data_IF_860255532658
#
_entry.id   IF_860255532658
#
_cell.length_a   1.000
_cell.length_b   1.000
_cell.length_c   1.000
_cell.angle_alpha   90.00
_cell.angle_beta   90.00
_cell.angle_gamma   90.00
#
_symmetry.space_group_name_H-M   'P 1'
#
loop_
_entity.id
_entity.type
_entity.pdbx_description
1 polymer ?
#
# COMPACT_ATOMS: atom_id res chain seq x y z
N UNK A 1 -14.87 -23.17 -70.71
CA UNK A 1 -14.52 -24.53 -69.53
C UNK A 1 -13.25 -23.82 -69.07
N UNK A 2 -13.59 -23.77 -67.81
CA UNK A 2 -12.39 -23.49 -66.33
C UNK A 2 -11.34 -22.84 -66.15
N UNK A 3 -11.56 -21.89 -65.42
CA UNK A 3 -11.23 -21.50 -64.42
C UNK A 3 -9.70 -21.34 -63.78
N UNK A 4 -9.49 -19.73 -62.97
CA UNK A 4 -8.08 -19.93 -62.18
C UNK A 4 -7.41 -19.05 -62.82
N UNK A 5 -6.41 -18.04 -62.16
CA UNK A 5 -6.74 -17.57 -60.99
C UNK A 5 -5.66 -16.37 -60.68
N UNK A 6 -5.67 -14.92 -61.07
CA UNK A 6 -4.57 -14.52 -60.41
C UNK A 6 -5.37 -12.49 -59.68
N UNK A 7 -5.68 -13.41 -58.85
CA UNK A 7 -6.27 -11.81 -57.58
C UNK A 7 -4.99 -12.41 -56.61
N UNK A 8 -4.15 -11.60 -57.15
CA UNK A 8 -3.08 -10.99 -56.19
C UNK A 8 -2.17 -10.37 -56.30
N UNK A 9 -2.32 -8.46 -56.10
CA UNK A 9 -1.44 -7.29 -56.09
C UNK A 9 -2.37 -6.25 -55.81
N UNK A 10 -2.34 -5.93 -54.64
CA UNK A 10 -2.36 -5.12 -53.85
C UNK A 10 -2.36 -5.33 -52.31
N UNK A 11 -1.23 -5.96 -52.09
CA UNK A 11 -0.46 -5.68 -50.70
C UNK A 11 0.73 -6.23 -50.20
N UNK A 12 1.28 -4.97 -50.18
CA UNK A 12 2.79 -4.72 -50.10
C UNK A 12 3.40 -3.40 -49.85
N UNK A 13 2.73 -2.87 -49.48
CA UNK A 13 2.80 -0.72 -48.96
C UNK A 13 2.16 -0.87 -47.76
N UNK A 14 2.25 -1.58 -46.46
CA UNK A 14 2.03 -0.94 -45.49
C UNK A 14 3.23 -1.62 -44.60
N UNK A 15 4.69 -1.57 -44.41
CA UNK A 15 5.52 -2.01 -43.30
C UNK A 15 6.90 -1.03 -43.65
N UNK A 16 6.59 -0.03 -43.41
CA UNK A 16 7.66 0.57 -42.64
C UNK A 16 7.53 1.84 -42.62
N UNK A 17 6.55 2.23 -41.54
CA UNK A 17 7.03 3.02 -40.54
C UNK A 17 7.89 3.03 -39.56
N UNK A 18 8.77 4.03 -39.59
CA UNK A 18 9.84 4.12 -38.60
C UNK A 18 9.08 3.72 -37.17
N UNK A 19 9.96 2.49 -36.78
CA UNK A 19 9.66 2.58 -35.32
C UNK A 19 10.08 3.76 -34.15
N UNK A 20 9.28 4.54 -33.81
CA UNK A 20 9.96 5.73 -33.56
C UNK A 20 11.08 5.07 -32.13
N UNK A 21 11.96 5.13 -31.82
CA UNK A 21 12.83 4.55 -31.33
C UNK A 21 11.84 4.83 -29.79
N UNK A 22 12.16 3.49 -29.36
CA UNK A 22 10.97 3.91 -27.91
C UNK A 22 12.40 4.41 -27.43
N UNK A 23 11.60 5.33 -26.43
CA UNK A 23 12.60 6.32 -25.77
C UNK A 23 13.73 5.99 -25.06
N UNK A 24 15.10 5.81 -24.95
CA UNK A 24 15.61 5.11 -23.76
C UNK A 24 15.55 5.90 -22.85
N UNK A 25 14.51 5.83 -22.08
CA UNK A 25 14.38 6.30 -21.00
C UNK A 25 16.07 6.41 -19.93
N UNK A 26 16.43 6.95 -19.69
CA UNK A 26 17.62 7.11 -19.27
C UNK A 26 17.25 6.14 -18.03
N UNK A 27 18.81 5.38 -17.48
CA UNK A 27 18.30 4.60 -16.34
C UNK A 27 18.12 5.14 -15.14
N UNK A 28 17.04 4.78 -14.35
CA UNK A 28 16.88 5.93 -12.86
C UNK A 28 17.99 5.59 -11.87
N UNK A 29 18.24 6.67 -11.95
CA UNK A 29 19.75 6.55 -10.64
C UNK A 29 19.31 6.52 -9.33
N UNK A 30 17.58 6.83 -9.44
CA UNK A 30 16.84 7.30 -7.92
C UNK A 30 15.83 6.25 -8.01
N UNK A 31 15.40 5.75 -7.03
CA UNK A 31 13.82 5.22 -7.10
C UNK A 31 13.48 6.15 -5.88
N UNK A 32 12.28 6.82 -5.96
CA UNK A 32 11.39 6.76 -4.60
C UNK A 32 9.95 6.09 -5.21
N UNK A 33 9.76 5.17 -3.83
CA UNK A 33 8.41 4.90 -3.79
C UNK A 33 7.22 4.94 -2.74
N UNK A 34 6.23 5.65 -3.40
CA UNK A 34 5.47 6.50 -2.43
C UNK A 34 4.33 5.28 -2.54
N UNK A 35 4.14 5.08 -1.08
CA UNK A 35 2.71 3.87 -0.44
C UNK A 35 1.39 5.13 0.55
N UNK A 36 0.40 5.57 -0.45
CA UNK A 36 -0.68 5.42 0.53
C UNK A 36 -1.33 4.30 1.28
N UNK A 37 -1.06 3.51 2.45
CA UNK A 37 -2.14 2.73 2.38
C UNK A 37 -3.49 2.81 2.94
N UNK A 38 -4.17 1.96 1.87
CA UNK A 38 -5.83 2.06 1.55
C UNK A 38 -6.52 3.21 0.85
N UNK A 39 -4.89 3.80 0.09
CA UNK A 39 -5.97 5.01 -1.06
C UNK A 39 -5.76 4.70 -1.80
N UNK A 40 -7.17 3.80 -1.87
CA UNK A 40 -7.44 3.65 -3.60
C UNK A 40 -8.80 5.13 -3.93
N UNK A 41 -8.85 5.28 -5.34
CA UNK A 41 -9.32 6.20 -6.30
C UNK A 41 -10.28 6.97 -6.04
N UNK A 42 -11.00 6.30 -4.69
CA UNK A 42 -12.24 7.18 -3.81
C UNK A 42 -11.68 8.06 -2.93
N UNK A 43 -10.55 7.54 -2.32
CA UNK A 43 -9.83 8.48 -1.43
C UNK A 43 -8.95 9.48 -2.00
N UNK A 44 -8.45 9.07 -2.98
CA UNK A 44 -7.83 10.18 -3.44
C UNK A 44 -8.41 11.25 -3.98
N UNK A 45 -9.75 11.29 -5.06
CA UNK A 45 -10.67 11.59 -5.21
C UNK A 45 -11.00 12.82 -3.99
N UNK A 46 -11.69 12.29 -3.18
CA UNK A 46 -11.91 12.76 -1.79
C UNK A 46 -11.50 13.71 -1.29
N UNK A 47 -9.80 13.26 -0.89
CA UNK A 47 -9.09 14.48 -1.20
C UNK A 47 -8.62 15.59 -1.94
N UNK A 48 -8.67 15.65 -2.73
CA UNK A 48 -8.50 16.24 -4.07
C UNK A 48 -9.42 17.50 -3.47
N UNK A 49 -11.04 17.10 -3.62
CA UNK A 49 -12.00 17.69 -3.63
C UNK A 49 -11.85 18.74 -1.84
N UNK A 50 -11.06 17.90 -1.04
CA UNK A 50 -10.98 18.25 0.38
C UNK A 50 -10.32 19.43 0.31
N UNK A 51 -9.08 19.33 -0.07
CA UNK A 51 -7.82 20.44 -0.16
C UNK A 51 -8.06 21.43 -1.47
N UNK A 52 -8.18 21.22 -2.51
CA UNK A 52 -8.53 22.13 -3.69
C UNK A 52 -9.85 21.96 -4.27
N UNK A 53 -10.61 21.43 -3.99
CA UNK A 53 -12.09 21.67 -4.72
C UNK A 53 -12.41 20.82 -6.11
N UNK A 54 -12.96 20.68 -6.68
CA UNK A 54 -13.11 19.56 -7.46
C UNK A 54 -12.38 19.97 -8.81
N UNK A 55 -12.18 20.67 -8.97
CA UNK A 55 -11.24 20.83 -10.78
C UNK A 55 -9.62 21.62 -9.84
N UNK A 56 -9.57 20.82 -8.71
CA UNK A 56 -8.12 21.23 -8.20
C UNK A 56 -6.96 19.86 -8.90
N UNK A 57 -5.49 19.44 -8.23
CA UNK A 57 -4.79 18.37 -7.76
C UNK A 57 -4.22 18.37 -7.21
N UNK A 58 -4.23 17.34 -6.52
CA UNK A 58 -3.10 16.58 -5.99
C UNK A 58 -1.68 16.84 -6.44
N UNK A 59 -0.34 16.83 -5.56
CA UNK A 59 0.87 16.62 -6.17
C UNK A 59 1.54 15.27 -7.16
N UNK A 60 0.69 14.11 -6.93
CA UNK A 60 0.61 13.07 -7.38
C UNK A 60 -0.25 12.94 -8.41
N UNK A 61 -1.19 13.37 -8.88
CA UNK A 61 -2.18 13.60 -9.98
C UNK A 61 -1.30 15.24 -11.07
N UNK A 62 -0.41 15.23 -10.55
CA UNK A 62 0.39 16.47 -12.10
C UNK A 62 1.42 15.20 -12.49
N UNK A 63 1.59 13.68 -12.05
CA UNK A 63 2.85 12.82 -12.75
C UNK A 63 2.04 12.88 -13.84
N UNK A 64 2.55 12.75 -15.15
CA UNK A 64 2.54 12.06 -16.33
C UNK A 64 2.02 11.09 -16.66
N UNK A 65 2.26 9.85 -15.54
CA UNK A 65 1.67 8.62 -16.03
C UNK A 65 0.75 8.01 -15.09
N UNK A 66 -0.09 7.31 -15.52
CA UNK A 66 -0.66 6.69 -14.26
C UNK A 66 -1.32 5.12 -15.14
N UNK A 67 -1.18 3.96 -14.08
CA UNK A 67 -1.57 2.77 -14.48
C UNK A 67 -2.90 2.36 -13.41
N UNK A 68 -3.35 1.11 -14.13
CA UNK A 68 -4.32 0.25 -12.95
C UNK A 68 -3.64 -1.31 -12.51
N UNK A 69 -3.24 -1.15 -11.11
CA UNK A 69 -3.10 -2.58 -10.72
C UNK A 69 -4.17 -2.89 -10.00
N UNK A 70 -3.79 -4.92 -10.27
CA UNK A 70 -4.57 -5.14 -9.75
C UNK A 70 -4.11 -6.38 -8.57
N UNK A 71 -4.69 -5.76 -7.15
CA UNK A 71 -4.33 -5.85 -5.65
C UNK A 71 -4.56 -7.28 -5.29
N UNK A 72 -5.31 -8.38 -5.31
CA UNK A 72 -5.37 -9.58 -4.77
C UNK A 72 -4.16 -9.95 -4.84
N UNK A 73 -4.06 -10.98 -3.04
CA UNK A 73 -3.08 -11.69 -2.62
C UNK A 73 -2.80 -13.08 -3.61
N UNK A 74 -1.75 -14.08 -3.20
CA UNK A 74 -2.06 -15.21 -3.56
C UNK A 74 -3.13 -16.12 -3.14
N UNK A 75 -3.60 -16.09 -2.06
CA UNK A 75 -4.79 -16.91 -1.54
C UNK A 75 -6.06 -15.69 -1.14
N UNK A 76 -6.49 -14.35 -0.99
CA UNK A 76 -7.24 -13.46 -0.58
C UNK A 76 -7.63 -12.89 -2.36
N UNK A 77 -8.99 -12.49 -2.46
CA UNK A 77 -9.40 -11.72 -3.38
C UNK A 77 -9.04 -10.05 -2.53
N UNK A 78 -9.37 -9.72 -1.29
CA UNK A 78 -8.67 -8.40 -1.16
C UNK A 78 -7.42 -9.10 0.13
N UNK A 79 -6.43 -8.65 -0.44
CA UNK A 79 -5.15 -8.58 0.16
C UNK A 79 -5.13 -7.50 1.38
N UNK A 80 -4.71 -7.93 2.33
CA UNK A 80 -4.05 -7.06 3.70
C UNK A 80 -2.57 -6.47 3.29
N UNK A 81 -2.08 -5.41 3.69
CA UNK A 81 -0.71 -4.63 3.33
C UNK A 81 0.38 -5.14 3.62
N UNK A 82 0.58 -6.32 4.17
CA UNK A 82 2.03 -7.73 4.21
C UNK A 82 1.74 -8.03 2.59
N UNK A 83 1.20 -8.84 1.92
CA UNK A 83 1.32 -9.37 0.60
C UNK A 83 1.92 -8.38 -0.32
N UNK A 84 0.78 -7.45 -0.13
CA UNK A 84 0.76 -6.18 -1.49
C UNK A 84 1.83 -5.33 -1.43
N UNK A 85 2.07 -4.81 -0.36
CA UNK A 85 3.56 -3.66 -0.12
C UNK A 85 4.73 -5.22 -0.84
N UNK A 86 4.98 -6.59 0.07
CA UNK A 86 5.56 -7.45 -0.23
C UNK A 86 5.71 -7.68 -2.11
N UNK A 87 4.88 -7.64 -2.46
CA UNK A 87 4.75 -7.66 -4.31
C UNK A 87 5.12 -6.76 -4.76
N UNK A 88 5.48 -5.63 -4.44
CA UNK A 88 5.80 -4.41 -5.01
C UNK A 88 7.33 -4.61 -4.98
N UNK A 89 7.69 -4.74 -3.73
CA UNK A 89 9.19 -4.79 -3.10
C UNK A 89 9.96 -5.85 -3.72
N UNK A 90 9.11 -7.29 -3.92
CA UNK A 90 9.80 -8.15 -4.83
C UNK A 90 9.53 -8.91 -6.43
N UNK A 91 8.22 -8.65 -6.38
CA UNK A 91 7.81 -9.11 -7.22
C UNK A 91 7.41 -10.39 -7.44
N UNK A 92 6.87 -10.82 -6.63
CA UNK A 92 6.08 -12.17 -6.23
C UNK A 92 5.00 -12.07 -4.78
N UNK A 93 4.13 -12.58 -5.61
CA UNK A 93 2.21 -12.60 -4.80
C UNK A 93 2.46 -13.52 -3.60
N UNK A 94 1.90 -13.08 -2.57
CA UNK A 94 2.21 -14.33 -1.58
C UNK A 94 1.08 -14.14 -0.76
N UNK A 95 0.81 -15.15 0.22
CA UNK A 95 -0.54 -15.10 0.93
C UNK A 95 -0.57 -14.02 1.65
N UNK A 96 -1.71 -13.54 2.06
CA UNK A 96 -2.35 -12.76 3.73
C UNK A 96 -1.52 -12.98 4.74
N UNK A 97 -0.78 -11.49 5.20
CA UNK A 97 -0.24 -12.11 6.62
C UNK A 97 1.58 -11.85 6.23
N UNK A 98 2.02 -12.80 5.00
CA UNK A 98 3.12 -12.79 5.18
C UNK A 98 4.00 -11.91 4.31
N UNK A 99 5.02 -11.78 4.77
CA UNK A 99 6.15 -10.38 4.36
C UNK A 99 7.27 -10.88 3.89
N UNK A 100 7.51 -10.79 2.10
CA UNK A 100 8.89 -11.05 1.69
C UNK A 100 8.84 -12.22 1.33
N UNK A 101 8.35 -13.20 1.31
CA UNK A 101 8.55 -15.00 1.34
C UNK A 101 8.20 -15.13 -0.16
N UNK A 102 8.71 -16.25 -0.53
CA UNK A 102 8.03 -17.38 -1.27
C UNK A 102 5.93 -17.58 -1.42
N UNK A 103 5.75 -17.85 -2.50
CA UNK A 103 4.22 -17.55 -3.08
C UNK A 103 3.45 -18.81 -1.89
N UNK A 104 4.48 -20.21 -1.30
CA UNK A 104 4.20 -21.38 -0.94
C UNK A 104 4.15 -21.40 0.67
N UNK A 105 4.77 -19.90 1.14
CA UNK A 105 4.65 -19.50 2.81
C UNK A 105 3.39 -19.55 3.35
N UNK A 106 3.33 -20.03 4.54
CA UNK A 106 1.96 -19.93 5.04
C UNK A 106 1.79 -18.94 6.35
N UNK A 107 1.01 -18.29 6.88
CA UNK A 107 1.10 -17.50 7.62
C UNK A 107 1.18 -18.09 9.31
N UNK A 108 1.68 -17.76 9.90
CA UNK A 108 1.97 -18.68 11.04
C UNK A 108 2.26 -17.75 12.29
N UNK A 109 0.87 -17.48 13.15
CA UNK A 109 0.75 -16.55 14.02
C UNK A 109 2.28 -16.37 15.09
N UNK A 110 2.58 -15.21 15.44
CA UNK A 110 3.76 -15.11 16.62
C UNK A 110 3.32 -15.18 17.83
N UNK A 111 4.36 -15.10 18.79
CA UNK A 111 4.04 -14.74 20.09
C UNK A 111 3.56 -13.46 20.66
N UNK A 112 2.98 -13.59 21.93
CA UNK A 112 2.54 -12.30 22.70
C UNK A 112 4.37 -10.97 22.41
N UNK A 113 4.70 -11.12 22.20
CA UNK A 113 6.26 -10.43 22.30
C UNK A 113 6.50 -9.96 21.09
N UNK A 114 5.99 -10.45 19.84
CA UNK A 114 6.17 -10.11 18.25
C UNK A 114 6.97 -11.00 18.24
N UNK A 115 7.56 -12.00 18.54
CA UNK A 115 8.69 -12.77 18.09
C UNK A 115 7.83 -13.86 17.18
N UNK A 116 8.46 -14.49 16.39
CA UNK A 116 8.00 -15.27 15.61
C UNK A 116 8.53 -16.57 14.98
N UNK A 117 8.03 -17.77 14.52
CA UNK A 117 8.84 -18.82 13.82
C UNK A 117 7.91 -19.52 12.42
N UNK A 118 8.87 -19.13 11.39
CA UNK A 118 8.21 -19.38 10.24
C UNK A 118 8.70 -21.31 10.16
N UNK A 119 9.51 -21.62 10.77
CA UNK A 119 10.31 -22.78 11.17
C UNK A 119 10.87 -23.21 9.75
N UNK A 120 11.75 -23.71 9.49
CA UNK A 120 12.72 -24.18 8.83
C UNK A 120 11.91 -24.61 7.06
N UNK A 121 11.12 -24.97 6.93
CA UNK A 121 9.89 -25.42 5.70
C UNK A 121 9.01 -25.09 5.20
N UNK A 122 8.98 -23.78 5.09
CA UNK A 122 7.45 -22.76 5.24
C UNK A 122 8.27 -21.71 4.67
N UNK A 123 7.97 -22.28 2.94
CA UNK A 123 8.78 -20.98 2.19
C UNK A 123 10.23 -20.33 2.23
N UNK A 124 10.61 -19.44 1.58
CA UNK A 124 12.21 -18.79 1.51
C UNK A 124 11.84 -17.59 1.59
N UNK A 125 12.94 -16.92 1.90
CA UNK A 125 12.96 -15.01 1.74
C UNK A 125 13.26 -15.36 0.21
N UNK A 126 12.06 -13.68 -0.19
CA UNK A 126 11.92 -13.45 -1.80
C UNK A 126 13.05 -11.83 -1.70
N UNK A 127 13.85 -11.79 -2.71
CA UNK A 127 14.76 -10.39 -2.18
C UNK A 127 13.76 -9.32 -2.80
N UNK A 128 13.91 -8.05 -1.89
CA UNK A 128 13.76 -6.70 -2.32
C UNK A 128 14.23 -6.04 -2.80
N UNK A 129 13.52 -5.13 -2.89
CA UNK A 129 13.81 -4.26 -4.01
C UNK A 129 15.19 -3.42 -3.49
N UNK A 130 15.18 -2.98 -1.87
CA UNK A 130 16.17 -1.99 -1.53
C UNK A 130 17.44 -2.90 -1.22
N UNK A 131 16.93 -4.46 -1.09
CA UNK A 131 18.22 -5.35 -1.00
C UNK A 131 18.83 -5.34 -2.33
N UNK A 132 18.45 -5.47 -3.48
CA UNK A 132 19.01 -5.59 -5.10
C UNK A 132 19.93 -4.27 -5.24
N UNK A 133 18.98 -2.81 -4.43
CA UNK A 133 19.30 -2.09 -4.58
C UNK A 133 20.94 -1.23 -3.92
N UNK A 134 21.28 -2.01 -2.58
CA UNK A 134 22.38 -2.46 -2.01
C UNK A 134 23.24 -3.27 -2.40
N UNK A 135 22.70 -4.10 -2.77
CA UNK A 135 23.94 -5.13 -3.83
C UNK A 135 24.42 -4.13 -4.63
N UNK A 136 24.01 -3.14 -5.47
CA UNK A 136 24.48 -2.41 -6.38
C UNK A 136 25.01 -1.19 -5.92
N UNK A 137 25.53 -0.98 -4.31
CA UNK A 137 25.66 -0.34 -3.83
C UNK A 137 25.40 1.52 -3.67
N UNK A 138 23.92 1.11 -4.25
CA UNK A 138 22.81 2.74 -3.68
C UNK A 138 22.91 2.58 -2.13
N UNK A 139 22.19 4.19 -1.79
CA UNK A 139 21.69 4.04 -0.55
C UNK A 139 20.21 3.47 -0.71
N UNK A 140 19.85 3.09 0.39
CA UNK A 140 18.43 2.73 1.09
C UNK A 140 17.79 2.95 2.30
N UNK A 141 16.74 3.84 1.79
CA UNK A 141 15.60 3.87 3.39
C UNK A 141 14.20 3.56 3.17
N UNK A 142 13.48 3.64 4.64
CA UNK A 142 12.25 3.53 4.46
C UNK A 142 11.59 5.04 5.45
N UNK A 143 10.48 5.80 5.13
CA UNK A 143 10.19 6.57 5.91
C UNK A 143 8.49 6.33 6.10
N UNK A 144 7.77 5.98 7.12
CA UNK A 144 6.67 5.93 7.68
C UNK A 144 5.80 6.82 8.95
N UNK A 145 4.80 7.13 8.55
CA UNK A 145 3.92 7.57 9.69
C UNK A 145 3.56 6.40 10.56
N UNK A 146 3.79 5.05 10.25
CA UNK A 146 3.84 3.81 11.07
C UNK A 146 4.47 3.66 11.95
N UNK A 147 4.52 2.27 12.36
CA UNK A 147 5.59 2.08 12.96
C UNK A 147 6.74 1.44 12.36
N UNK A 148 8.01 1.35 12.37
CA UNK A 148 9.16 1.07 10.96
C UNK A 148 8.98 -0.49 11.25
N UNK A 149 8.31 -1.38 12.05
CA UNK A 149 8.23 -2.31 11.98
C UNK A 149 6.51 -3.35 11.28
N UNK A 150 5.59 -1.76 10.87
CA UNK A 150 4.20 -2.35 10.26
C UNK A 150 4.57 -2.97 8.78
N UNK A 151 3.79 -3.74 8.61
CA UNK A 151 3.59 -4.40 7.66
C UNK A 151 4.29 -3.75 6.00
N UNK A 152 3.84 -2.46 5.32
CA UNK A 152 4.78 -1.71 4.16
C UNK A 152 6.36 -1.47 4.60
N UNK A 153 5.99 -0.67 5.64
CA UNK A 153 7.99 -0.37 5.71
C UNK A 153 9.13 -1.79 6.20
N UNK A 154 8.25 -3.28 6.70
CA UNK A 154 8.67 -3.91 7.08
C UNK A 154 8.80 -4.80 5.45
N UNK A 155 8.20 -4.90 4.46
CA UNK A 155 8.37 -5.35 3.40
C UNK A 155 9.68 -5.13 2.89
N UNK A 156 10.04 -3.41 2.92
CA UNK A 156 11.26 -3.41 2.15
C UNK A 156 13.01 -4.15 3.02
N UNK A 157 12.29 -4.73 3.90
CA UNK A 157 13.62 -5.16 4.23
C UNK A 157 13.81 -6.70 5.18
N UNK A 158 12.26 -6.98 5.95
CA UNK A 158 12.05 -8.13 6.79
C UNK A 158 11.77 -9.24 5.77
N UNK A 159 11.59 -10.09 6.35
CA UNK A 159 11.56 -11.43 5.73
C UNK A 159 10.60 -12.04 6.66
N UNK A 160 9.37 -12.18 6.71
CA UNK A 160 8.33 -12.60 7.62
C UNK A 160 7.52 -14.17 7.36
N UNK A 161 6.97 -14.78 7.90
CA UNK A 161 5.77 -15.05 7.79
C UNK A 161 4.41 -14.38 8.21
N UNK A 162 4.74 -13.76 9.31
CA UNK A 162 3.39 -13.26 10.11
C UNK A 162 3.67 -11.81 9.90
N UNK A 163 2.82 -10.70 9.72
CA UNK A 163 2.95 -9.26 9.63
C UNK A 163 3.30 -8.52 11.12
N UNK A 164 2.78 -9.35 12.29
CA UNK A 164 2.86 -9.40 13.78
C UNK A 164 3.72 -9.72 14.30
N UNK A 165 4.84 -10.32 13.53
CA UNK A 165 6.03 -10.67 14.65
C UNK A 165 6.99 -9.26 14.59
N UNK A 166 6.27 -8.60 14.82
CA UNK A 166 7.45 -6.75 14.96
C UNK A 166 8.55 -7.25 15.62
N UNK A 167 8.78 -7.72 16.29
CA UNK A 167 9.98 -7.67 17.10
C UNK A 167 11.21 -8.49 16.84
N UNK A 168 10.64 -9.36 15.64
CA UNK A 168 11.43 -10.08 14.40
C UNK A 168 12.07 -9.25 13.60
N UNK A 169 10.88 -8.51 12.95
CA UNK A 169 10.98 -7.89 11.93
C UNK A 169 12.37 -6.75 12.39
N UNK A 170 12.21 -6.00 13.40
CA UNK A 170 13.41 -4.57 13.27
C UNK A 170 14.40 -5.51 13.85
N UNK A 171 14.24 -6.69 14.78
CA UNK A 171 16.01 -7.11 14.76
C UNK A 171 16.45 -7.06 13.09
N UNK A 172 15.62 -7.35 12.17
CA UNK A 172 16.34 -7.57 10.53
C UNK A 172 16.81 -6.42 10.30
N UNK A 173 16.96 -5.43 10.90
CA UNK A 173 17.31 -3.74 10.69
C UNK A 173 18.24 -3.48 11.18
N UNK A 174 18.78 -4.08 12.26
CA UNK A 174 20.41 -3.53 13.33
C UNK A 174 21.53 -4.24 12.52
N UNK A 175 22.31 -3.48 11.98
CA UNK A 175 23.13 -4.22 10.86
C UNK A 175 24.14 -5.05 11.77
N UNK A 176 24.30 -6.24 11.90
CA UNK A 176 25.65 -7.29 12.70
C UNK A 176 24.77 -7.51 13.86
N UNK A 177 23.62 -7.20 14.43
CA UNK A 177 23.10 -7.65 15.33
C UNK A 177 22.22 -9.03 15.41
N UNK A 178 22.28 -9.43 16.30
CA UNK A 178 21.06 -11.21 16.42
C UNK A 178 19.91 -11.19 15.41
N UNK A 179 19.64 -11.82 14.62
CA UNK A 179 18.45 -11.62 13.42
C UNK A 179 18.68 -10.42 12.46
N UNK A 180 19.34 -10.16 12.30
CA UNK A 180 20.07 -8.65 11.50
C UNK A 180 19.70 -9.84 10.25
N UNK A 181 18.88 -9.02 9.01
CA UNK A 181 19.43 -9.79 7.47
C UNK A 181 20.34 -8.67 6.58
N UNK A 182 21.07 -10.15 6.99
CA UNK A 182 22.78 -9.64 5.68
C UNK A 182 22.69 -9.05 4.53
N UNK A 183 21.24 -9.24 4.07
CA UNK A 183 21.31 -8.83 2.69
C UNK A 183 20.98 -7.42 2.29
N UNK A 184 21.15 -7.00 3.71
CA UNK A 184 21.03 -5.05 3.71
C UNK A 184 22.66 -4.52 3.88
N UNK A 185 23.45 -5.64 3.77
CA UNK A 185 24.77 -5.32 3.97
C UNK A 185 25.03 -4.36 4.75
N UNK A 186 25.69 -3.06 4.58
CA UNK A 186 25.89 -2.25 5.74
C UNK A 186 24.74 -1.98 6.60
N UNK A 187 23.53 -2.29 6.19
CA UNK A 187 22.37 -1.72 7.06
C UNK A 187 21.76 -0.68 6.03
N UNK A 188 20.44 -0.58 6.19
CA UNK A 188 19.22 0.68 5.72
C UNK A 188 20.14 1.94 6.40
N UNK A 189 20.37 2.68 5.52
CA UNK A 189 20.97 4.04 5.37
C UNK A 189 20.05 5.06 6.47
N UNK A 190 18.26 5.10 5.39
CA UNK A 190 17.67 5.84 6.37
C UNK A 190 16.53 4.84 7.10
N UNK A 191 15.87 4.66 8.43
CA UNK A 191 14.80 3.91 8.66
C UNK A 191 13.94 5.55 9.83
N UNK A 192 12.96 5.49 9.18
CA UNK A 192 12.10 6.58 10.28
C UNK A 192 10.78 6.20 10.56
N UNK A 193 9.80 6.18 11.81
CA UNK A 193 9.01 6.46 11.55
C UNK A 193 8.65 6.17 13.39
N UNK A 194 7.68 5.44 13.42
CA UNK A 194 7.11 4.95 15.00
C UNK A 194 7.47 3.58 15.83
N UNK A 195 7.23 3.38 16.94
CA UNK A 195 7.51 1.52 16.89
C UNK A 195 8.29 1.48 18.16
N UNK A 196 8.78 2.47 18.88
CA UNK A 196 9.59 2.29 19.87
C UNK A 196 9.09 1.11 20.98
N UNK A 197 7.97 0.61 21.14
CA UNK A 197 7.58 -0.21 21.65
C UNK A 197 8.04 -1.93 21.75
N UNK A 198 8.87 -2.09 20.39
CA UNK A 198 9.29 -3.23 19.36
C UNK A 198 10.65 -3.14 19.35
N UNK A 199 11.48 -2.15 19.98
CA UNK A 199 13.15 -1.62 20.03
C UNK A 199 13.37 -1.66 21.54
N UNK A 200 12.06 -1.67 21.77
CA UNK A 200 12.68 -1.45 23.79
C UNK A 200 12.86 -3.20 24.29
N UNK A 201 13.14 -3.67 26.01
CA UNK A 201 12.82 -4.46 25.89
C UNK A 201 11.84 -4.25 26.89
N UNK A 202 10.96 -5.25 27.56
CA UNK A 202 9.85 -4.51 28.95
C UNK A 202 10.03 -4.21 30.15
N UNK A 203 11.38 -4.18 29.99
CA UNK A 203 12.04 -3.37 31.67
C UNK A 203 12.18 -2.36 31.47
N UNK A 204 12.22 -1.64 30.33
CA UNK A 204 12.17 -0.10 29.61
C UNK A 204 10.73 0.27 29.01
N UNK A 205 9.47 -0.27 29.08
CA UNK A 205 8.36 -0.26 28.61
C UNK A 205 8.25 -0.27 27.07
N UNK A 206 8.90 -1.22 27.09
CA UNK A 206 8.88 -2.21 25.64
C UNK A 206 8.00 -3.25 25.45
N UNK A 207 7.72 -4.27 24.48
CA UNK A 207 7.36 -4.92 24.64
C UNK A 207 8.73 -6.25 23.79
N UNK A 208 9.79 -6.04 23.71
CA UNK A 208 10.75 -7.39 23.61
C UNK A 208 11.09 -8.04 24.65
N UNK A 209 10.58 -9.35 24.28
CA UNK A 209 11.22 -10.46 25.69
C UNK A 209 12.35 -11.00 25.69
N UNK A 210 13.64 -10.80 25.02
CA UNK A 210 15.00 -10.82 24.69
C UNK A 210 16.12 -10.10 25.48
N UNK A 211 15.26 -9.00 26.25
CA UNK A 211 16.13 -8.02 27.46
C UNK A 211 16.74 -7.13 25.76
N UNK A 212 16.72 -6.87 24.64
CA UNK A 212 17.76 -6.47 24.01
C UNK A 212 17.55 -5.02 23.90
N UNK A 213 18.12 -3.62 23.67
CA UNK A 213 17.20 -2.34 23.48
C UNK A 213 18.20 -1.63 22.43
N UNK A 214 16.89 -2.19 21.22
CA UNK A 214 17.73 -1.67 19.77
C UNK A 214 17.96 -0.63 19.14
N UNK A 215 17.36 0.37 20.27
CA UNK A 215 17.68 1.75 20.01
C UNK A 215 19.15 1.80 20.35
N UNK A 216 20.30 1.19 21.32
CA UNK A 216 21.29 1.29 22.02
C UNK A 216 22.27 0.44 20.88
N UNK A 217 21.69 -0.72 20.24
CA UNK A 217 22.26 -1.58 19.29
C UNK A 217 22.39 -0.40 17.98
N UNK A 218 21.28 0.00 17.82
CA UNK A 218 21.75 1.17 16.03
C UNK A 218 22.66 2.02 16.43
N UNK A 219 22.58 3.19 17.65
CA UNK A 219 23.43 3.70 18.55
C UNK A 219 25.30 3.28 18.15
N UNK A 220 25.17 2.37 19.15
CA UNK A 220 26.18 1.29 18.27
C UNK A 220 26.81 1.22 17.05
N UNK A 221 25.95 1.14 16.49
CA UNK A 221 26.44 1.20 14.72
C UNK A 221 26.71 2.17 14.04
N UNK A 222 26.66 3.39 15.00
CA UNK A 222 27.17 4.48 14.44
C UNK A 222 25.61 5.55 13.87
N UNK A 223 24.35 5.14 13.92
CA UNK A 223 23.25 5.89 13.79
C UNK A 223 23.02 6.58 14.93
N UNK A 224 23.10 8.43 14.48
CA UNK A 224 22.34 9.06 14.78
C UNK A 224 20.71 8.52 15.27
N UNK A 225 20.22 8.72 16.54
CA UNK A 225 19.38 8.32 16.92
C UNK A 225 18.02 9.45 17.50
N UNK A 226 17.49 9.80 16.97
CA UNK A 226 16.20 10.59 16.88
C UNK A 226 14.73 10.36 17.69
N UNK A 227 14.45 10.81 18.32
CA UNK A 227 13.18 10.20 18.69
C UNK A 227 12.24 11.69 18.90
N UNK A 228 12.17 12.52 18.66
CA UNK A 228 11.59 13.99 18.62
C UNK A 228 11.09 14.92 17.36
N UNK A 229 10.64 15.57 17.32
CA UNK A 229 10.60 16.28 15.66
C UNK A 229 11.33 17.78 16.24
N UNK A 230 11.81 17.85 17.18
CA UNK A 230 12.75 18.73 17.38
C UNK A 230 14.29 17.77 17.52
N UNK A 231 14.38 17.00 17.45
CA UNK A 231 15.86 15.96 16.83
C UNK A 231 15.75 16.11 15.73
N UNK A 232 14.77 15.38 14.59
CA UNK A 232 14.88 16.05 13.73
C UNK A 232 15.05 17.54 12.96
N UNK A 233 14.79 18.21 13.83
CA UNK A 233 15.02 19.71 12.90
C UNK A 233 16.21 20.14 13.37
N UNK A 234 17.04 19.48 14.52
CA UNK A 234 18.28 20.16 14.86
C UNK A 234 19.39 19.02 13.90
N UNK A 235 18.83 17.77 13.48
CA UNK A 235 19.85 16.74 12.48
C UNK A 235 20.20 17.47 11.61
N UNK A 236 21.52 17.76 11.38
CA UNK A 236 21.99 17.86 9.93
C UNK A 236 22.45 16.68 9.24
N UNK A 237 20.93 16.77 8.45
CA UNK A 237 20.41 15.08 7.73
C UNK A 237 22.01 15.28 6.70
N UNK A 238 22.61 16.97 5.85
CA UNK A 238 22.81 17.11 4.80
C UNK A 238 24.61 16.64 5.05
N UNK A 239 24.92 16.41 6.45
CA UNK A 239 26.82 15.74 6.61
C UNK A 239 26.70 14.40 7.32
N UNK A 240 24.72 13.71 7.70
CA UNK A 240 25.18 12.78 8.05
C UNK A 240 25.34 11.34 7.21
N UNK A 241 25.42 10.52 7.06
CA UNK A 241 25.73 9.21 6.24
C UNK A 241 23.90 8.18 6.43
N UNK A 242 23.46 7.85 7.57
CA UNK A 242 22.65 7.53 7.89
C UNK A 242 22.08 8.05 9.44
N UNK A 243 21.08 7.02 9.89
CA UNK A 243 19.72 7.75 10.54
C UNK A 243 18.84 6.94 10.86
N UNK A 244 18.43 6.56 12.18
CA UNK A 244 16.96 6.74 12.47
C UNK A 244 16.33 6.97 13.64
N UNK A 245 15.38 6.98 12.82
CA UNK A 245 14.19 8.34 13.88
C UNK A 245 13.12 7.35 13.96
N UNK A 246 12.75 6.90 15.68
CA UNK A 246 11.83 6.63 16.04
C UNK A 246 11.03 7.70 17.23
N UNK A 247 10.36 8.16 16.49
CA UNK A 247 9.23 9.49 17.16
C UNK A 247 7.80 9.04 17.93
N UNK A 248 8.12 7.86 18.48
CA UNK A 248 6.84 7.72 19.10
C UNK A 248 6.61 5.99 19.58
N UNK A 249 6.36 5.60 20.60
CA UNK A 249 5.89 4.73 21.25
C UNK A 249 5.18 3.36 20.46
N UNK A 250 3.82 3.96 19.54
CA UNK A 250 3.25 3.09 18.87
C UNK A 250 3.89 3.60 17.03
N UNK A 251 2.83 4.13 16.51
CA UNK A 251 2.57 4.19 14.91
C UNK A 251 2.50 5.94 15.61
N UNK A 252 2.94 6.99 14.47
CA UNK A 252 2.60 8.84 14.61
C UNK A 252 1.30 8.63 15.09
N UNK A 253 1.10 10.18 15.49
CA UNK A 253 -0.67 10.52 15.54
C UNK A 253 -0.50 10.85 14.09
N UNK A 254 -2.11 10.39 14.01
CA UNK A 254 -2.89 11.60 13.05
C UNK A 254 -2.50 12.94 12.57
N UNK A 255 -1.66 13.17 11.41
CA UNK A 255 -1.54 14.60 11.09
C UNK A 255 -2.99 15.36 12.01
N UNK A 256 -4.23 15.35 11.60
CA UNK A 256 -4.74 16.36 12.05
C UNK A 256 -4.47 16.26 13.97
N UNK A 257 -4.52 15.35 14.47
CA UNK A 257 -4.44 15.09 16.20
C UNK A 257 -2.79 15.93 16.69
N UNK A 258 -1.30 15.76 15.70
CA UNK A 258 -0.12 15.37 15.44
C UNK A 258 -0.16 17.54 15.35
N UNK A 259 -0.99 18.14 14.71
CA UNK A 259 -1.29 19.69 14.49
C UNK A 259 -1.87 20.22 15.90
N UNK A 260 -3.19 19.65 15.92
CA UNK A 260 -3.85 20.27 16.55
C UNK A 260 -3.51 20.29 18.10
N UNK A 261 -2.66 19.12 18.55
CA UNK A 261 -2.66 19.17 20.00
C UNK A 261 -0.73 19.42 20.27
N UNK A 262 -0.26 19.33 18.96
CA UNK A 262 1.35 20.26 18.84
C UNK A 262 2.01 19.11 19.28
N UNK A 263 1.73 18.15 19.27
CA UNK A 263 2.69 17.00 19.26
C UNK A 263 3.77 16.87 18.66
N UNK A 264 5.16 16.76 19.48
CA UNK A 264 6.74 17.01 18.90
C UNK A 264 6.90 15.82 18.81
N UNK A 265 6.25 15.58 17.24
CA UNK A 265 6.22 14.69 15.85
C UNK A 265 6.90 15.17 14.72
N UNK A 266 7.54 14.55 14.15
CA UNK A 266 7.75 15.73 12.84
C UNK A 266 6.97 15.17 11.72
N UNK A 267 6.75 15.58 10.56
CA UNK A 267 5.36 15.49 9.43
C UNK A 267 6.01 14.45 8.61
N UNK A 268 4.88 14.04 7.90
CA UNK A 268 6.17 13.23 6.60
C UNK A 268 6.77 13.22 5.54
N UNK A 269 6.25 14.91 5.38
CA UNK A 269 6.79 15.69 4.39
C UNK A 269 8.39 16.31 5.26
N UNK A 270 8.25 16.68 6.37
CA UNK A 270 9.81 16.53 6.98
C UNK A 270 10.46 15.67 7.12
N UNK A 271 10.38 14.03 7.53
CA UNK A 271 10.64 12.91 7.20
C UNK A 271 11.33 12.62 5.70
N UNK A 272 10.74 12.81 4.69
CA UNK A 272 10.68 12.87 3.67
C UNK A 272 12.47 13.27 3.01
N UNK A 273 11.86 14.67 3.25
CA UNK A 273 13.29 15.98 2.55
C UNK A 273 14.78 15.49 3.63
N UNK A 274 14.53 14.92 4.89
CA UNK A 274 15.85 14.63 5.58
C UNK A 274 16.16 13.33 5.25
N UNK A 275 15.31 12.24 4.71
CA UNK A 275 15.86 11.01 4.10
C UNK A 275 16.79 11.06 2.67
N UNK A 276 15.58 12.17 2.10
CA UNK A 276 16.30 12.95 0.74
C UNK A 276 17.44 13.39 0.71
N UNK A 277 17.90 14.30 1.86
CA UNK A 277 18.75 15.01 2.09
C UNK A 277 20.41 14.08 2.61
N UNK A 278 20.00 12.71 3.42
CA UNK A 278 21.19 11.70 4.08
C UNK A 278 21.22 10.61 2.60
N UNK A 279 20.35 10.22 1.65
CA UNK A 279 20.52 9.52 0.70
C UNK A 279 20.77 9.90 -0.09
N UNK A 280 20.99 11.26 -0.77
CA UNK A 280 21.36 11.99 -2.35
C UNK A 280 22.80 12.05 -2.10
N UNK A 281 23.35 12.09 -1.52
CA UNK A 281 24.72 11.82 -1.11
C UNK A 281 25.39 10.42 -1.71
N UNK A 282 24.74 9.59 -1.87
CA UNK A 282 25.56 8.58 -2.32
C UNK A 282 25.62 8.75 -4.12
N UNK A 283 26.82 8.78 -4.59
CA UNK A 283 26.96 8.59 -5.93
C UNK A 283 26.90 7.67 -7.02
N UNK A 284 26.14 6.77 -6.20
CA UNK A 284 25.55 5.07 -6.88
C UNK A 284 24.06 5.46 -6.56
N UNK A 285 23.57 6.71 -6.40
CA UNK A 285 21.74 7.15 -6.12
C UNK A 285 21.78 5.88 -4.98
N UNK A 286 20.23 5.71 -4.79
CA UNK A 286 19.17 5.24 -3.65
C UNK A 286 17.96 5.07 -3.92
N UNK A 287 17.42 3.75 -3.22
CA UNK A 287 15.85 3.51 -3.10
C UNK A 287 15.51 4.04 -1.61
N UNK A 288 14.47 4.94 -1.78
CA UNK A 288 13.87 5.67 -0.81
C UNK A 288 11.94 5.34 -0.83
N UNK A 289 11.31 4.17 -0.03
CA UNK A 289 9.86 4.47 0.67
C UNK A 289 9.69 5.11 1.18
N UNK A 290 8.18 6.15 0.78
CA UNK A 290 7.39 6.37 2.04
C UNK A 290 6.24 6.12 2.08
N UNK A 291 5.87 6.46 3.22
CA UNK A 291 4.65 5.60 3.67
C UNK A 291 3.53 6.56 4.34
N UNK A 292 2.00 6.74 3.14
CA UNK A 292 1.56 7.96 4.33
C UNK A 292 0.58 6.48 4.75
N UNK A 293 1.01 5.93 5.79
CA UNK A 293 0.15 4.52 6.54
C UNK A 293 -0.73 5.03 7.76
N UNK A 294 -1.10 5.90 7.81
CA UNK A 294 -1.94 6.10 8.80
C UNK A 294 -3.49 6.97 7.78
N UNK A 295 -3.56 6.69 6.66
CA UNK A 295 -4.48 6.79 5.89
C UNK A 295 -5.21 5.59 5.69
N UNK A 296 -4.78 4.66 5.58
CA UNK A 296 -5.69 3.21 5.94
C UNK A 296 -6.43 3.27 7.72
N UNK A 297 -5.84 3.29 8.43
CA UNK A 297 -6.18 3.34 10.00
C UNK A 297 -7.39 4.11 9.98
N UNK A 298 -7.46 5.41 9.65
CA UNK A 298 -8.15 6.30 9.35
C UNK A 298 -9.21 5.88 8.73
N UNK A 299 -9.24 5.22 7.87
CA UNK A 299 -10.53 4.29 6.77
C UNK A 299 -10.92 3.46 7.47
N UNK A 300 -10.41 2.58 8.51
CA UNK A 300 -10.58 1.52 9.09
C UNK A 300 -11.77 1.76 10.08
N UNK A 301 -11.29 2.95 11.05
CA UNK A 301 -11.89 3.38 11.72
C UNK A 301 -13.31 4.69 11.16
N UNK A 302 -13.36 4.48 9.86
CA UNK A 302 -14.19 5.15 9.22
C UNK A 302 -14.53 6.61 9.29
N UNK A 303 -12.81 7.14 9.95
CA UNK A 303 -12.82 8.40 9.99
C UNK A 303 -12.46 9.37 8.64
N UNK A 304 -13.01 9.73 7.83
CA UNK A 304 -12.90 10.83 6.66
C UNK A 304 -12.29 12.01 7.08
N UNK A 305 -12.46 12.26 8.35
CA UNK A 305 -11.57 13.82 8.37
C UNK A 305 -10.01 13.59 8.20
N UNK A 306 -9.94 12.51 9.47
CA UNK A 306 -8.25 11.75 9.71
C UNK A 306 -7.68 11.16 8.17
N UNK A 307 -8.62 10.46 7.89
CA UNK A 307 -8.12 9.81 6.51
C UNK A 307 -7.82 11.08 5.30
N UNK A 308 -8.36 12.11 4.96
CA UNK A 308 -8.05 13.04 3.68
C UNK A 308 -7.19 13.76 4.44
N UNK A 309 -7.12 14.10 5.75
CA UNK A 309 -6.17 15.02 6.16
C UNK A 309 -4.28 14.35 6.02
N UNK A 310 -4.95 12.78 6.76
CA UNK A 310 -3.24 12.35 6.50
C UNK A 310 -3.10 12.02 4.80
N UNK A 311 -4.26 11.85 3.89
CA UNK A 311 -4.26 11.92 2.44
C UNK A 311 -3.15 13.19 1.68
N UNK A 312 -3.60 14.48 2.63
CA UNK A 312 -3.09 15.24 2.12
C UNK A 312 -1.68 15.38 3.00
N UNK A 313 -1.41 15.03 3.83
CA UNK A 313 -0.08 14.92 4.66
C UNK A 313 1.18 14.26 3.08
N UNK A 314 -0.04 13.13 2.94
CA UNK A 314 1.20 12.06 2.10
C UNK A 314 1.50 12.99 0.82
N UNK A 315 0.39 13.74 0.34
CA UNK A 315 0.54 14.21 -0.96
C UNK A 315 1.33 15.71 -0.69
N UNK A 316 1.80 16.03 0.56
CA UNK A 316 2.62 17.24 0.68
C UNK A 316 4.28 16.18 0.87
N UNK A 317 4.22 15.20 1.24
CA UNK A 317 5.52 14.77 1.06
C UNK A 317 5.83 13.89 -0.05
N UNK A 318 4.91 13.99 -1.58
CA UNK A 318 5.42 13.77 -2.76
C UNK A 318 5.66 15.65 -3.03
N UNK A 319 4.66 16.53 -2.84
CA UNK A 319 5.78 17.72 -3.40
C UNK A 319 6.98 17.99 -2.71
N UNK A 320 7.27 17.68 -1.56
CA UNK A 320 8.15 18.24 -0.69
C UNK A 320 9.74 16.96 -1.38
N UNK A 321 9.48 16.06 -1.95
CA UNK A 321 10.51 14.82 -3.45
C UNK A 321 10.48 15.85 -4.36
N UNK A 322 9.81 15.72 -4.79
CA UNK A 322 9.83 16.34 -5.99
C UNK A 322 10.61 17.84 -6.14
N UNK A 323 10.37 18.77 -5.17
CA UNK A 323 10.90 19.82 -5.30
C UNK A 323 12.60 19.54 -4.69
N UNK A 324 13.47 18.48 -4.76
CA UNK A 324 14.59 18.17 -4.08
C UNK A 324 15.50 17.00 -5.23
N UNK A 325 14.31 16.50 -6.05
CA UNK A 325 14.90 15.57 -6.37
C UNK A 325 14.79 15.83 -8.64
N UNK A 326 15.79 15.32 -9.29
CA UNK A 326 15.70 15.63 -10.80
C UNK A 326 14.87 14.53 -11.66
N UNK A 327 13.73 14.95 -11.83
CA UNK A 327 12.75 13.88 -12.59
C UNK A 327 13.94 13.15 -13.87
N UNK A 328 14.78 13.74 -14.38
CA UNK A 328 15.53 13.19 -15.50
C UNK A 328 16.48 12.07 -15.14
N UNK A 329 16.75 11.55 -13.97
CA UNK A 329 17.60 10.65 -12.56
C UNK A 329 16.94 10.21 -11.57
N UNK A 330 15.51 10.23 -11.60
CA UNK A 330 14.58 9.74 -10.69
C UNK A 330 13.57 9.37 -10.90
N UNK A 331 13.33 8.12 -10.84
CA UNK A 331 11.54 7.30 -10.85
C UNK A 331 10.94 7.69 -9.51
N UNK A 332 9.79 8.59 -9.39
CA UNK A 332 8.84 8.63 -8.62
C UNK A 332 7.82 7.83 -9.06
N UNK A 333 7.41 6.98 -8.29
CA UNK A 333 6.28 6.00 -8.04
C UNK A 333 5.46 6.41 -7.06
N UNK A 334 4.11 6.57 -6.79
CA UNK A 334 3.16 6.63 -6.12
C UNK A 334 1.93 5.55 -6.33
N UNK A 335 1.40 4.90 -5.40
CA UNK A 335 0.33 3.95 -5.37
C UNK A 335 -0.28 3.34 -4.20
N UNK A 336 -1.36 2.51 -3.98
CA UNK A 336 -1.49 2.19 -3.01
C UNK A 336 -1.58 0.35 -3.14
N UNK A 337 -1.32 0.23 -1.80
CA UNK A 337 -1.33 -1.76 -1.93
C UNK A 337 -2.79 -2.11 -1.91
N UNK A 338 -3.64 -1.44 -1.23
CA UNK A 338 -5.23 -1.73 -1.28
C UNK A 338 -6.10 -0.39 -1.45
N UNK A 339 -7.31 -0.75 -1.51
CA UNK A 339 -8.41 0.30 -1.68
C UNK A 339 -9.09 0.07 0.26
N UNK A 340 -10.18 0.69 0.76
CA UNK A 340 -10.96 0.98 1.74
C UNK A 340 -12.53 1.08 0.64
N UNK A 341 -13.42 0.93 1.54
CA UNK A 341 -15.15 1.11 1.03
C UNK A 341 -15.56 2.64 1.43
N UNK A 342 -14.53 2.91 1.28
CA UNK A 342 -14.74 4.88 0.94
C UNK A 342 -15.93 4.92 -0.14
N UNK A 343 -16.91 5.69 0.02
CA UNK A 343 -18.00 6.03 -1.10
C UNK A 343 -18.14 7.64 -1.59
N UNK A 344 -18.03 8.13 -1.95
CA UNK A 344 -18.43 9.87 -2.46
C UNK A 344 -19.84 9.84 -2.73
N UNK A 345 -20.77 10.11 -2.17
CA UNK A 345 -21.80 9.49 -2.71
C UNK A 345 -23.12 10.95 -3.24
N UNK A 346 -23.90 10.71 -3.78
CA UNK A 346 -24.91 11.80 -4.74
C UNK A 346 -25.75 12.34 -3.52
N UNK A 347 -26.88 13.73 -3.86
CA UNK A 347 -25.95 14.48 -5.68
C UNK A 347 -25.69 16.03 -4.53
N UNK A 348 -24.81 16.18 -4.24
CA UNK A 348 -23.96 17.25 -3.84
C UNK A 348 -23.80 18.48 -4.73
N UNK A 349 -24.18 19.87 -5.14
CA UNK A 349 -23.65 20.86 -5.98
C UNK A 349 -22.31 21.62 -5.68
N UNK A 350 -21.61 21.18 -6.48
CA UNK A 350 -20.45 22.05 -6.92
C UNK A 350 -19.98 22.96 -5.75
N UNK A 351 -18.83 23.17 -5.17
CA UNK A 351 -18.61 24.11 -4.66
C UNK A 351 -18.88 23.76 -2.79
N UNK A 352 -20.08 22.77 -2.69
CA UNK A 352 -20.10 22.25 -1.14
C UNK A 352 -19.13 21.81 -0.79
N UNK A 353 -18.98 22.64 1.15
CA UNK A 353 -17.80 22.92 1.51
C UNK A 353 -18.09 21.02 2.08
N UNK A 354 -16.46 20.44 2.16
CA UNK A 354 -16.21 19.11 2.59
C UNK A 354 -16.12 19.35 4.33
N UNK A 355 -16.64 20.27 4.68
CA UNK A 355 -16.36 20.48 6.08
C UNK A 355 -17.20 19.27 7.07
N UNK A 356 -16.25 19.19 7.71
CA UNK A 356 -16.40 18.23 8.96
C UNK A 356 -17.77 18.07 9.58
N UNK A 357 -18.96 18.48 9.04
CA UNK A 357 -20.53 18.50 10.17
C UNK A 357 -21.59 18.45 9.12
N UNK A 358 -21.55 18.38 7.88
CA UNK A 358 -22.48 17.82 6.47
C UNK A 358 -21.72 17.67 5.50
N UNK A 359 -20.86 16.92 5.18
CA UNK A 359 -20.39 16.65 4.10
C UNK A 359 -21.27 15.49 3.57
N UNK A 360 -21.72 15.14 2.18
CA UNK A 360 -22.44 14.01 1.35
C UNK A 360 -21.71 13.15 1.20
N UNK A 361 -20.36 12.95 1.96
CA UNK A 361 -19.22 11.73 2.21
C UNK A 361 -20.03 10.19 3.32
N UNK A 362 -21.03 10.24 2.73
CA UNK A 362 -21.42 9.00 4.23
C UNK A 362 -20.68 7.97 3.53
N UNK A 363 -20.43 7.31 4.41
CA UNK A 363 -20.14 5.54 5.04
C UNK A 363 -21.44 5.02 4.74
N UNK A 364 -22.64 5.17 4.73
CA UNK A 364 -23.79 4.78 4.84
C UNK A 364 -24.89 5.48 3.93
N UNK A 365 -25.49 4.60 2.97
CA UNK A 365 -26.53 5.13 2.31
C UNK A 365 -27.89 5.48 3.40
N UNK A 366 -28.35 6.46 3.52
CA UNK A 366 -29.85 6.89 4.03
C UNK A 366 -30.61 6.53 2.64
N UNK A 367 -31.52 5.50 2.41
CA UNK A 367 -32.31 5.63 0.87
C UNK A 367 -33.09 7.02 1.84
N UNK A 368 -33.12 7.66 0.54
CA UNK A 368 -33.80 9.28 0.76
C UNK A 368 -35.37 7.65 0.47
N UNK A 369 -36.42 7.69 1.15
CA UNK A 369 -38.18 7.06 1.56
C UNK A 369 -38.28 8.18 -0.01
N UNK A 370 -39.27 7.55 -0.90
CA UNK A 370 -39.28 8.23 -2.03
C UNK A 370 -41.23 8.94 -1.21
N UNK A 371 -41.10 10.20 -1.34
CA UNK A 371 -42.29 10.81 -0.83
C UNK A 371 -43.51 10.53 -1.31
N UNK A 372 -44.43 9.49 -1.15
CA UNK A 372 -45.63 8.56 -1.54
C UNK A 372 -46.07 9.80 -2.01
N UNK A 373 -46.60 9.58 -3.41
CA UNK A 373 -47.98 10.20 -3.79
C UNK A 373 -49.44 9.49 -3.37
N UNK A 374 -50.16 10.79 -3.15
CA UNK A 374 -51.33 10.37 -2.21
C UNK A 374 -52.23 8.83 -2.65
N UNK A 375 -52.39 7.78 -1.13
CA UNK A 375 -52.96 6.87 -1.40
C UNK A 375 -54.45 7.03 -1.35
N UNK A 376 -55.25 6.88 -2.55
CA UNK A 376 -56.46 6.30 -2.45
C UNK A 376 -56.54 5.00 -0.74
N UNK A 377 -57.29 5.78 -0.09
CA UNK A 377 -58.08 4.42 1.24
C UNK A 377 -58.22 3.41 1.16
N UNK A 378 -57.36 2.10 2.02
CA UNK A 378 -58.01 1.14 2.90
C UNK A 378 -58.12 0.05 1.92
N UNK A 379 -58.08 -1.39 2.74
CA UNK A 379 -58.52 -2.42 3.11
C UNK A 379 -57.32 -3.19 3.95
N UNK A 380 -57.55 -2.22 5.35
CA UNK A 380 -57.00 -3.36 6.49
C UNK A 380 -58.01 -4.46 6.83
N UNK A 381 -57.68 -5.43 6.92
CA UNK A 381 -58.04 -6.53 7.57
C UNK A 381 -57.43 -8.13 8.43
N UNK A 382 -57.27 -7.54 9.66
CA UNK A 382 -56.94 -8.49 10.56
C UNK A 382 -57.80 -10.20 10.15
N UNK A 383 -57.30 -11.04 10.23
CA UNK A 383 -58.25 -12.19 10.76
C UNK A 383 -59.52 -12.46 11.65
N UNK A 384 -60.31 -13.41 11.53
CA UNK A 384 -61.10 -14.51 10.74
C UNK A 384 -62.14 -14.70 9.92
N UNK A 385 -62.13 -15.44 9.39
CA UNK A 385 -63.69 -16.40 9.54
C UNK A 385 -64.62 -15.49 7.86
N UNK A 386 -64.70 -17.63 7.11
CA UNK A 386 -65.70 -17.40 6.36
C UNK A 386 -65.60 -16.92 5.07
N UNK A 387 -65.11 -17.42 4.11
CA UNK A 387 -66.01 -17.11 2.69
C UNK A 387 -66.21 -16.24 1.54
N UNK A 388 -64.98 -16.21 0.69
CA UNK A 388 -65.52 -16.12 -0.67
C UNK A 388 -64.20 -15.71 -1.15
N UNK A 389 -64.36 -16.31 -3.13
CA UNK A 389 -63.22 -16.60 -3.80
C UNK A 389 -62.62 -15.61 -4.57
N UNK A 390 -61.42 -15.17 -5.02
CA UNK A 390 -60.96 -14.69 -5.88
C UNK A 390 -59.39 -13.92 -5.59
N UNK A 391 -58.34 -14.85 -5.43
CA UNK A 391 -57.24 -14.17 -5.48
C UNK A 391 -56.04 -15.53 -5.52
N UNK A 392 -55.63 -16.13 -6.93
CA UNK A 392 -54.77 -17.13 -7.08
C UNK A 392 -53.38 -16.95 -7.13
N UNK A 393 -52.27 -16.78 -6.57
CA UNK A 393 -51.44 -16.00 -6.63
C UNK A 393 -50.71 -17.90 -7.47
N UNK A 394 -50.44 -17.56 -8.82
CA UNK A 394 -49.61 -18.39 -9.65
C UNK A 394 -48.04 -18.54 -8.89
N UNK A 395 -47.62 -19.90 -8.68
CA UNK A 395 -46.02 -19.84 -8.62
C UNK A 395 -45.33 -20.09 -9.83
N UNK A 396 -44.40 -19.63 -9.71
CA UNK A 396 -43.30 -20.05 -10.73
C UNK A 396 -42.96 -21.73 -10.93
N UNK A 397 -43.04 -22.14 -11.96
CA UNK A 397 -42.57 -23.87 -12.05
C UNK A 397 -40.76 -24.01 -11.91
N UNK A 398 -41.10 -25.08 -10.93
CA UNK A 398 -39.65 -25.27 -10.36
C UNK A 398 -39.08 -26.29 -11.59
N UNK A 399 -37.67 -25.94 -12.16
CA UNK A 399 -36.75 -26.51 -12.92
C UNK A 399 -36.54 -27.50 -13.68
N UNK A 400 -36.41 -28.23 -14.28
CA UNK A 400 -36.43 -29.16 -14.90
C UNK A 400 -34.83 -30.04 -14.63
N UNK A 401 -35.05 -31.34 -13.96
CA UNK A 401 -34.41 -32.71 -13.53
C UNK A 401 -34.40 -33.66 -14.77
N UNK A 402 -33.20 -33.50 -15.81
CA UNK A 402 -32.85 -34.42 -16.07
C UNK A 402 -31.15 -35.02 -16.08
N UNK A 403 -31.23 -36.39 -15.39
CA UNK A 403 -29.74 -37.25 -15.79
C UNK A 403 -29.40 -37.68 -16.84
N UNK A 404 -27.78 -37.78 -17.30
CA UNK A 404 -27.51 -38.23 -17.96
C UNK A 404 -26.22 -37.91 -18.44
N UNK A 405 -24.67 -38.28 -17.73
CA UNK A 405 -23.44 -38.57 -17.95
C UNK A 405 -23.35 -39.16 -18.83
N UNK A 406 -22.32 -38.54 -20.04
CA UNK A 406 -21.79 -38.92 -21.29
C UNK A 406 -20.20 -38.34 -20.75
N UNK A 407 -19.40 -38.76 -20.42
CA UNK A 407 -17.67 -38.44 -20.85
C UNK A 407 -17.32 -37.36 -21.39
N UNK A 408 -16.37 -36.48 -21.17
CA UNK A 408 -16.24 -35.61 -21.80
C UNK A 408 -14.96 -36.07 -22.83
N UNK A 409 -14.94 -36.04 -23.96
CA UNK A 409 -13.65 -36.60 -25.06
C UNK A 409 -12.62 -35.69 -24.72
N UNK A 410 -11.27 -35.91 -24.61
CA UNK A 410 -9.61 -35.36 -24.30
C UNK A 410 -9.63 -34.88 -25.75
N UNK A 411 -9.18 -33.25 -24.77
CA UNK A 411 -8.15 -32.68 -25.81
C UNK A 411 -6.90 -32.88 -26.23
N UNK A 412 -6.53 -33.24 -27.45
CA UNK A 412 -5.33 -33.60 -28.18
C UNK A 412 -4.15 -32.60 -27.61
N UNK A 413 -2.93 -33.50 -26.95
CA UNK A 413 -1.92 -32.66 -26.33
C UNK A 413 -1.46 -32.06 -28.00
N UNK A 414 -0.90 -30.89 -27.50
CA UNK A 414 0.15 -30.17 -28.45
C UNK A 414 1.53 -31.06 -28.59
N UNK A 415 2.39 -31.24 -29.79
CA UNK A 415 3.70 -31.47 -29.58
C UNK A 415 4.80 -30.67 -29.08
N UNK A 416 5.28 -31.04 -27.94
CA UNK A 416 6.84 -30.63 -27.94
C UNK A 416 7.42 -30.34 -29.10
N UNK A 417 8.29 -29.28 -29.42
CA UNK A 417 9.31 -28.88 -30.32
C UNK A 417 10.63 -29.10 -29.56
N UNK A 418 11.07 -30.04 -30.53
CA UNK A 418 12.61 -30.35 -29.91
C UNK A 418 13.68 -29.06 -30.20
N UNK A 419 14.89 -28.72 -29.62
CA UNK A 419 15.86 -28.34 -29.84
C UNK A 419 16.58 -28.43 -30.91
N UNK A 420 17.17 -27.41 -32.06
CA UNK A 420 18.19 -27.67 -32.70
C UNK A 420 18.25 -25.87 -33.10
#
# INVERSE_FOLDING_TARGET
>A
MKTAMNTLLAAAALAALPALPAHAAGEAKNVIFFLGDGMGPATVTAARIYQYGEGGKLAMEKLDRTARIKTFSNDAQTTDSAPSMSAYMTGVKMNNEVISMSSDTRAIEPNSDGTGNCGSNNGTPAATLLELAKAKGKAIGAVTTTRVTHATPAATYAHVCHRDAESDIIAQAVPGGAGYNARLGNGLDVLMGGGSKFLLPKASGGKRGDGRNLLQEFAAKGYPVLQTGADLAAFDAKSASRVVGIFGKDHLEYELDRVKNKVDQPSLAQMTAAAIDVLSKNGNGYVLMVEGGRIDHALHGTNAKRALTDAIAFDDAIKAALAKVDLNNTLVVVTADHDHTMTINGYSKRGNPSTTSRAAMSTASRPRTPTAPSTPRWCSATAPTASRPGCRWTQPPPPPTTTSRKPASACPARPTAAAT
#
